data_IF_193624103516
#
_entry.id   IF_193624103516
#
_cell.length_a   1.000
_cell.length_b   1.000
_cell.length_c   1.000
_cell.angle_alpha   90.00
_cell.angle_beta   90.00
_cell.angle_gamma   90.00
#
_symmetry.space_group_name_H-M   'P 1'
#
loop_
_entity.id
_entity.type
_entity.pdbx_description
1 polymer ?
#
# COMPACT_ATOMS: atom_id res chain seq x y z
N UNK A 1 11.94 14.39 -46.73
CA UNK A 1 12.19 15.41 -47.89
C UNK A 1 13.93 15.15 -47.81
N UNK A 2 13.83 14.62 -49.05
CA UNK A 2 15.40 14.80 -49.15
C UNK A 2 16.48 15.49 -50.39
N UNK A 3 15.84 16.70 -49.80
CA UNK A 3 16.61 18.21 -50.53
C UNK A 3 17.08 18.68 -49.87
N UNK A 4 18.01 18.93 -50.23
CA UNK A 4 19.41 20.23 -49.28
C UNK A 4 18.89 20.99 -49.24
N UNK A 5 18.89 21.91 -48.26
CA UNK A 5 18.56 23.40 -48.23
C UNK A 5 19.50 24.88 -48.70
N UNK A 6 20.65 24.48 -48.93
CA UNK A 6 21.56 25.37 -49.12
C UNK A 6 21.78 26.73 -48.24
N UNK A 7 21.58 26.11 -46.79
CA UNK A 7 21.78 27.38 -45.57
C UNK A 7 23.21 28.04 -46.47
N UNK A 8 23.19 29.11 -45.72
CA UNK A 8 24.30 30.09 -46.46
C UNK A 8 23.91 31.11 -44.64
N UNK A 9 25.31 31.83 -44.60
CA UNK A 9 25.51 32.35 -43.34
C UNK A 9 24.83 33.99 -43.40
N UNK A 10 24.01 34.54 -42.24
CA UNK A 10 23.77 35.78 -42.23
C UNK A 10 23.64 36.07 -40.74
N UNK A 11 23.61 37.55 -41.01
CA UNK A 11 23.87 38.18 -39.23
C UNK A 11 22.56 38.31 -38.59
N UNK A 12 22.45 38.19 -37.08
CA UNK A 12 21.64 38.17 -36.10
C UNK A 12 20.24 39.75 -36.72
N UNK A 13 20.77 40.57 -37.17
CA UNK A 13 19.87 41.69 -37.31
C UNK A 13 19.21 40.97 -38.86
N UNK A 14 19.20 40.35 -39.24
CA UNK A 14 18.85 40.03 -41.16
C UNK A 14 18.06 38.74 -40.73
N UNK A 15 18.50 37.88 -39.49
CA UNK A 15 17.17 36.83 -39.28
C UNK A 15 16.25 37.38 -38.70
N UNK A 16 16.59 38.18 -38.02
CA UNK A 16 15.21 38.83 -37.17
C UNK A 16 14.55 39.46 -37.90
N UNK A 17 15.20 40.29 -38.75
CA UNK A 17 14.03 41.24 -39.25
C UNK A 17 13.90 40.25 -40.50
N UNK A 18 13.99 39.15 -41.22
CA UNK A 18 13.23 38.15 -41.58
C UNK A 18 12.13 37.72 -41.21
N UNK A 19 12.16 37.00 -39.76
CA UNK A 19 11.39 36.34 -38.94
C UNK A 19 10.48 37.37 -38.59
N UNK A 20 10.47 38.90 -38.10
CA UNK A 20 9.96 39.97 -37.85
C UNK A 20 8.84 40.44 -39.02
N UNK A 21 9.58 40.69 -40.56
CA UNK A 21 8.11 40.98 -41.44
C UNK A 21 7.26 39.57 -41.80
N UNK A 22 7.74 38.33 -41.81
CA UNK A 22 6.59 37.44 -41.77
C UNK A 22 5.60 37.38 -40.98
N UNK A 23 5.75 37.50 -39.59
CA UNK A 23 4.89 37.90 -38.02
C UNK A 23 3.94 38.91 -38.75
N UNK A 24 4.55 39.98 -39.10
CA UNK A 24 3.94 41.25 -39.18
C UNK A 24 2.70 41.10 -40.39
N UNK A 25 3.24 40.36 -41.55
CA UNK A 25 2.64 40.25 -42.75
C UNK A 25 1.47 39.42 -42.22
N UNK A 26 1.53 38.33 -41.16
CA UNK A 26 0.17 37.68 -40.82
C UNK A 26 -0.94 38.54 -39.62
N UNK A 27 0.41 39.47 -38.87
CA UNK A 27 -0.75 40.37 -37.74
C UNK A 27 -1.41 41.01 -39.24
N UNK A 28 -0.72 41.91 -39.60
CA UNK A 28 -2.27 42.87 -41.02
C UNK A 28 -3.08 42.17 -41.50
N UNK A 29 -3.13 40.98 -42.15
CA UNK A 29 -4.08 39.91 -42.38
C UNK A 29 -4.87 39.46 -41.62
N UNK A 30 -5.05 39.66 -39.94
CA UNK A 30 -5.73 39.12 -39.51
C UNK A 30 -5.38 37.59 -38.92
N UNK A 31 -4.45 37.03 -39.63
CA UNK A 31 -3.84 35.86 -39.72
C UNK A 31 -3.21 35.41 -38.38
N UNK A 32 -2.76 36.12 -37.30
CA UNK A 32 -1.65 35.82 -36.08
C UNK A 32 -2.04 34.21 -35.70
N UNK A 33 -2.95 33.87 -35.24
CA UNK A 33 -3.37 31.82 -35.27
C UNK A 33 -2.67 31.41 -36.00
N UNK A 34 -2.13 31.69 -37.48
CA UNK A 34 -1.47 30.62 -38.18
C UNK A 34 0.20 30.55 -37.43
N UNK A 35 0.44 31.37 -37.04
CA UNK A 35 2.08 31.07 -36.22
C UNK A 35 2.05 30.00 -35.15
N UNK A 36 2.69 29.25 -35.18
CA UNK A 36 3.33 28.76 -33.61
C UNK A 36 4.63 28.31 -33.20
N UNK A 37 4.85 28.22 -32.11
CA UNK A 37 5.80 28.48 -31.46
C UNK A 37 6.08 26.43 -31.17
N UNK A 38 7.00 26.08 -31.30
CA UNK A 38 6.95 24.28 -30.80
C UNK A 38 8.33 24.68 -29.96
N UNK A 39 8.33 23.81 -28.72
CA UNK A 39 9.16 24.30 -27.68
C UNK A 39 9.40 22.40 -27.40
N UNK A 40 10.84 22.22 -27.65
CA UNK A 40 12.18 21.16 -27.48
C UNK A 40 12.20 21.44 -25.50
N UNK A 41 13.56 21.14 -25.18
CA UNK A 41 13.98 20.92 -23.58
C UNK A 41 13.75 22.29 -23.34
N UNK A 42 13.67 23.29 -22.87
CA UNK A 42 13.50 24.16 -21.75
C UNK A 42 12.50 24.26 -20.61
N UNK A 43 12.85 24.98 -19.51
CA UNK A 43 12.31 25.25 -18.12
C UNK A 43 12.76 26.22 -17.46
N UNK A 44 11.83 27.10 -16.86
CA UNK A 44 11.70 28.71 -16.24
C UNK A 44 11.39 29.65 -16.83
N UNK A 45 11.18 30.57 -16.07
CA UNK A 45 10.64 31.89 -16.73
C UNK A 45 11.60 32.52 -17.67
N UNK A 46 12.78 32.00 -17.87
CA UNK A 46 14.38 33.28 -18.41
C UNK A 46 13.45 32.15 -20.08
N UNK A 47 13.36 31.16 -20.24
CA UNK A 47 13.46 30.19 -21.15
C UNK A 47 11.86 29.55 -21.99
N UNK A 48 11.02 29.39 -21.84
CA UNK A 48 9.82 29.21 -21.89
C UNK A 48 8.45 29.96 -21.24
N UNK A 49 9.14 30.56 -20.25
CA UNK A 49 8.24 31.07 -19.36
C UNK A 49 7.23 32.33 -19.73
N UNK A 50 7.96 33.32 -21.04
CA UNK A 50 8.00 34.28 -21.80
C UNK A 50 6.90 33.99 -22.93
N UNK A 51 6.76 32.70 -23.52
CA UNK A 51 6.02 32.20 -24.63
C UNK A 51 4.52 33.19 -24.51
N UNK A 52 3.54 32.36 -22.95
CA UNK A 52 2.30 32.93 -22.61
C UNK A 52 2.05 34.68 -23.49
N UNK A 53 2.84 35.09 -22.53
CA UNK A 53 3.15 36.65 -22.36
C UNK A 53 3.10 37.28 -24.14
N UNK A 54 4.24 36.58 -25.03
CA UNK A 54 4.53 36.57 -26.33
C UNK A 54 3.22 36.14 -27.03
N UNK A 55 2.41 35.14 -26.84
CA UNK A 55 1.37 35.04 -27.70
C UNK A 55 0.26 35.67 -27.75
N UNK A 56 0.02 35.99 -25.78
CA UNK A 56 -1.26 37.29 -25.90
C UNK A 56 -0.77 38.22 -26.70
N UNK A 57 0.68 38.94 -26.52
CA UNK A 57 0.57 39.92 -26.81
C UNK A 57 0.73 40.20 -28.73
N UNK A 58 1.01 38.85 -29.27
CA UNK A 58 0.73 38.68 -30.44
C UNK A 58 -0.38 38.67 -31.33
N UNK A 59 -1.10 37.92 -30.63
CA UNK A 59 -2.58 37.04 -30.91
C UNK A 59 -2.63 35.77 -31.27
N UNK A 60 -1.79 35.21 -30.61
CA UNK A 60 -1.76 33.71 -31.07
C UNK A 60 -2.11 32.55 -29.83
N UNK A 61 -2.99 31.67 -30.01
CA UNK A 61 -3.43 30.63 -29.21
C UNK A 61 -2.05 29.66 -29.21
N UNK A 62 -1.04 29.40 -30.19
CA UNK A 62 -0.50 28.53 -30.14
C UNK A 62 1.04 28.99 -30.12
N UNK A 63 0.86 29.52 -29.08
CA UNK A 63 2.21 30.08 -28.27
C UNK A 63 3.13 28.77 -27.71
N UNK A 64 2.44 27.88 -26.93
CA UNK A 64 3.15 27.12 -26.33
C UNK A 64 3.23 25.50 -27.10
N UNK A 65 3.50 25.13 -28.62
CA UNK A 65 3.57 23.81 -28.82
C UNK A 65 4.21 22.98 -28.19
N UNK A 66 4.13 22.18 -27.11
CA UNK A 66 5.59 21.93 -26.17
C UNK A 66 5.64 20.31 -26.34
N UNK A 67 6.82 19.59 -25.74
CA UNK A 67 6.41 18.46 -25.90
C UNK A 67 6.16 17.42 -24.53
N UNK A 68 5.78 18.02 -23.52
CA UNK A 68 5.14 17.29 -22.24
C UNK A 68 3.68 15.82 -22.25
N UNK A 69 3.10 16.44 -23.18
CA UNK A 69 2.30 15.19 -23.86
C UNK A 69 2.91 13.96 -24.39
N UNK A 70 4.02 14.24 -24.98
CA UNK A 70 5.00 12.70 -25.22
C UNK A 70 5.99 12.85 -24.39
N UNK A 71 5.96 13.02 -23.05
CA UNK A 71 7.10 13.59 -22.02
C UNK A 71 6.01 12.53 -20.68
N UNK A 72 5.73 13.14 -20.30
CA UNK A 72 5.22 12.60 -18.88
C UNK A 72 3.54 13.29 -18.64
N UNK A 73 2.96 13.70 -19.59
CA UNK A 73 1.86 14.38 -19.04
C UNK A 73 0.98 13.53 -18.29
N UNK A 74 0.72 12.32 -19.14
CA UNK A 74 0.34 11.37 -18.75
C UNK A 74 0.13 10.27 -16.88
N UNK A 75 1.68 10.64 -16.49
CA UNK A 75 1.99 10.43 -15.34
C UNK A 75 1.65 11.39 -14.70
N UNK A 76 1.63 12.73 -15.04
CA UNK A 76 1.32 14.15 -13.91
C UNK A 76 -0.24 14.09 -13.84
N UNK A 77 -1.36 13.70 -14.84
CA UNK A 77 -2.26 13.25 -14.62
C UNK A 77 -3.38 12.44 -13.66
N UNK A 78 -2.60 11.09 -13.76
CA UNK A 78 -2.62 10.44 -12.32
C UNK A 78 -2.32 10.88 -11.44
N UNK A 79 -1.47 11.63 -10.86
CA UNK A 79 -1.35 12.34 -9.99
C UNK A 79 -1.92 12.96 -9.35
N UNK A 80 -2.03 14.16 -9.95
CA UNK A 80 -3.47 15.24 -9.95
C UNK A 80 -4.82 14.30 -9.62
N UNK A 81 -5.02 13.48 -10.23
CA UNK A 81 -6.50 12.42 -10.21
C UNK A 81 -6.29 11.58 -8.79
N UNK A 82 -5.45 11.11 -8.42
CA UNK A 82 -5.20 10.43 -7.13
C UNK A 82 -4.89 10.87 -6.05
N UNK A 83 -4.17 12.15 -6.10
CA UNK A 83 -3.54 12.78 -4.72
C UNK A 83 -3.27 14.50 -4.48
N UNK A 84 -4.02 14.41 -6.32
CA UNK A 84 -4.04 16.54 -6.34
C UNK A 84 -2.65 16.91 -6.98
N UNK A 85 -1.74 16.32 -6.81
CA UNK A 85 -0.43 17.11 -7.30
C UNK A 85 -0.08 17.02 -8.90
N UNK A 86 -0.85 18.26 -9.53
CA UNK A 86 -0.13 17.99 -10.72
C UNK A 86 0.87 17.94 -10.96
N UNK A 87 2.36 17.32 -10.76
CA UNK A 87 3.25 17.21 -11.21
C UNK A 87 3.78 15.69 -10.60
N UNK A 88 5.69 15.54 -10.91
CA UNK A 88 5.77 14.35 -10.49
C UNK A 88 6.31 14.17 -8.98
N UNK A 89 6.01 13.10 -8.90
CA UNK A 89 6.46 12.49 -7.48
C UNK A 89 8.13 12.61 -6.71
N UNK A 90 8.39 12.95 -5.87
CA UNK A 90 9.80 12.61 -4.76
C UNK A 90 9.44 11.52 -4.32
N UNK A 91 10.44 10.42 -4.25
CA UNK A 91 9.97 9.40 -3.43
C UNK A 91 11.87 9.62 -2.65
N UNK A 92 11.32 8.49 -1.15
CA UNK A 92 12.33 8.91 -0.30
C UNK A 92 13.36 7.06 -0.56
N UNK A 93 13.45 6.97 -1.41
CA UNK A 93 14.58 5.37 -1.86
C UNK A 93 15.24 4.95 -0.73
N UNK A 94 16.19 6.04 -0.09
CA UNK A 94 17.14 5.41 0.95
C UNK A 94 16.51 5.23 2.30
N UNK A 95 15.30 5.39 2.56
CA UNK A 95 14.36 4.82 3.79
C UNK A 95 13.84 3.78 2.95
N UNK A 96 12.91 3.53 2.14
CA UNK A 96 12.78 2.38 1.53
C UNK A 96 13.34 0.99 1.88
N UNK A 97 12.75 0.32 2.23
CA UNK A 97 12.64 -1.31 2.14
C UNK A 97 11.47 -2.15 1.27
N UNK A 98 10.81 -1.78 0.14
CA UNK A 98 10.46 -2.28 -0.85
C UNK A 98 10.29 -1.61 -2.18
N UNK A 99 11.09 -1.51 -2.96
CA UNK A 99 10.89 -1.16 -4.18
C UNK A 99 9.99 -1.81 -5.19
N UNK A 100 8.83 -1.36 -5.89
CA UNK A 100 8.11 -1.96 -6.81
C UNK A 100 8.16 -1.22 -8.32
N UNK A 101 8.92 -1.52 -9.13
CA UNK A 101 9.00 -0.26 -10.12
C UNK A 101 8.32 -1.29 -11.36
N UNK A 102 7.61 0.15 -12.23
CA UNK A 102 6.86 -0.60 -13.45
C UNK A 102 7.03 0.64 -14.58
N UNK A 103 7.94 -0.09 -15.35
CA UNK A 103 8.10 0.30 -17.19
C UNK A 103 9.20 1.69 -16.48
N UNK A 104 9.69 1.81 -15.74
CA UNK A 104 10.94 2.88 -15.49
C UNK A 104 12.65 2.07 -15.39
N UNK A 105 13.35 2.97 -16.16
CA UNK A 105 14.24 2.56 -16.00
C UNK A 105 15.24 3.27 -14.78
N UNK A 106 15.06 2.86 -13.67
CA UNK A 106 15.60 2.98 -12.47
C UNK A 106 17.21 3.32 -12.64
N UNK A 107 18.31 2.30 -13.42
CA UNK A 107 19.58 2.28 -13.18
C UNK A 107 19.98 2.97 -14.42
N UNK A 108 19.05 3.27 -15.27
CA UNK A 108 19.28 4.12 -16.83
C UNK A 108 19.11 5.32 -17.41
N UNK A 109 17.61 5.71 -16.91
CA UNK A 109 16.88 6.58 -17.77
C UNK A 109 16.26 7.47 -16.86
N UNK A 110 15.81 6.84 -15.52
CA UNK A 110 14.57 7.51 -14.50
C UNK A 110 15.49 8.59 -13.52
N UNK A 111 14.52 9.70 -13.41
CA UNK A 111 15.33 10.81 -12.86
C UNK A 111 15.00 10.91 -11.75
N UNK A 112 15.52 11.58 -10.26
CA UNK A 112 17.36 12.13 -10.85
C UNK A 112 17.92 11.10 -11.06
N UNK A 113 18.97 10.89 -12.22
CA UNK A 113 19.75 9.90 -12.99
C UNK A 113 20.94 9.33 -11.43
N UNK A 114 21.59 10.57 -11.38
CA UNK A 114 22.79 10.16 -10.95
C UNK A 114 22.47 10.03 -9.02
N UNK A 115 21.38 10.81 -8.89
CA UNK A 115 20.75 10.62 -7.23
C UNK A 115 20.03 9.04 -7.16
N UNK A 116 19.50 8.62 -8.13
CA UNK A 116 19.01 7.34 -8.54
C UNK A 116 20.85 5.96 -7.95
N UNK A 117 21.38 6.75 -8.84
CA UNK A 117 22.13 5.62 -8.72
C UNK A 117 23.29 5.70 -7.02
N UNK A 118 23.02 6.93 -6.60
CA UNK A 118 23.61 7.01 -4.72
C UNK A 118 22.41 6.17 -4.24
N UNK A 119 21.24 6.64 -3.89
CA UNK A 119 19.75 5.86 -3.39
C UNK A 119 19.91 4.49 -3.76
N UNK A 120 20.66 3.57 -4.66
CA UNK A 120 20.98 2.34 -5.14
C UNK A 120 21.95 1.48 -4.17
N UNK A 121 23.20 2.29 -4.26
CA UNK A 121 24.06 2.06 -3.37
C UNK A 121 23.77 1.82 -1.83
N UNK A 122 23.14 2.84 -1.21
CA UNK A 122 22.11 3.04 -0.02
C UNK A 122 21.17 1.77 0.90
N UNK A 123 20.65 1.80 -0.62
CA UNK A 123 19.19 0.64 -0.84
C UNK A 123 19.80 -1.11 -0.68
N UNK A 124 20.83 -0.52 -1.15
CA UNK A 124 21.40 -2.65 -1.57
C UNK A 124 22.50 -2.70 -0.66
N UNK A 125 22.90 -1.89 0.49
CA UNK A 125 23.89 -1.84 1.41
C UNK A 125 23.51 -1.51 2.84
N UNK A 126 22.08 -0.90 3.01
CA UNK A 126 21.64 -0.67 4.60
C UNK A 126 20.78 -1.97 5.05
N UNK A 127 20.43 -1.57 6.29
CA UNK A 127 19.79 -2.61 6.66
C UNK A 127 18.63 -2.40 7.58
N UNK A 128 17.26 -2.68 7.21
CA UNK A 128 17.36 -4.31 6.34
C UNK A 128 17.39 -3.74 4.81
N UNK A 129 17.94 -4.10 3.88
CA UNK A 129 18.17 -4.34 2.32
C UNK A 129 17.04 -4.11 1.80
N UNK A 130 17.18 -2.99 0.92
CA UNK A 130 15.52 -2.68 0.27
C UNK A 130 15.74 -3.80 -0.57
N UNK A 131 14.46 -4.39 -0.78
CA UNK A 131 14.14 -5.63 -1.82
C UNK A 131 13.67 -5.03 -3.17
N UNK A 132 13.80 -5.53 -4.37
CA UNK A 132 13.76 -4.82 -4.92
C UNK A 132 12.76 -5.79 -6.74
N UNK A 133 11.51 -4.79 -6.96
CA UNK A 133 10.74 -5.50 -7.96
C UNK A 133 10.59 -5.38 -9.45
N UNK A 134 10.94 -5.47 -10.07
CA UNK A 134 10.60 -4.93 -11.61
C UNK A 134 10.03 -5.39 -12.39
N UNK A 135 8.97 -4.69 -12.72
CA UNK A 135 7.75 -5.37 -14.02
C UNK A 135 8.12 -4.01 -14.99
N UNK A 136 8.23 -5.16 -15.83
CA UNK A 136 8.38 -4.66 -17.03
C UNK A 136 8.28 -5.29 -18.32
N UNK A 137 8.65 -5.10 -19.77
CA UNK A 137 8.46 -5.84 -20.86
C UNK A 137 9.79 -7.03 -21.59
N UNK A 138 10.21 -6.45 -21.19
CA UNK A 138 11.59 -6.81 -21.28
C UNK A 138 12.89 -6.62 -20.30
N UNK A 139 13.92 -7.52 -20.65
CA UNK A 139 15.11 -7.59 -19.69
C UNK A 139 15.75 -6.16 -20.07
N UNK A 140 15.63 -4.98 -18.71
CA UNK A 140 16.90 -4.19 -18.89
C UNK A 140 17.85 -3.85 -17.59
N UNK A 141 18.50 -3.05 -17.70
CA UNK A 141 19.40 -2.80 -16.86
C UNK A 141 19.28 -2.48 -15.13
N UNK A 142 17.61 -2.02 -14.98
CA UNK A 142 16.76 -2.70 -13.50
C UNK A 142 16.72 -3.68 -13.04
N UNK A 143 16.19 -4.41 -14.05
CA UNK A 143 15.40 -5.76 -14.29
C UNK A 143 16.81 -6.62 -13.75
N UNK A 144 17.74 -6.12 -14.67
CA UNK A 144 19.06 -7.54 -14.23
C UNK A 144 19.57 -6.88 -12.99
N UNK A 145 19.55 -6.23 -12.22
CA UNK A 145 19.95 -5.54 -10.77
C UNK A 145 18.98 -6.08 -9.55
N UNK A 146 17.64 -6.59 -10.31
CA UNK A 146 16.63 -6.50 -9.31
C UNK A 146 16.44 -7.82 -8.45
N UNK A 147 15.94 -7.67 -7.54
CA UNK A 147 15.75 -9.69 -6.72
C UNK A 147 14.52 -10.03 -7.16
N UNK A 148 13.44 -9.14 -8.25
CA UNK A 148 12.70 -10.16 -9.05
C UNK A 148 12.23 -9.44 -10.04
N UNK A 149 12.50 -10.18 -11.46
CA UNK A 149 11.93 -9.55 -12.30
C UNK A 149 10.39 -10.14 -12.99
N UNK A 150 9.27 -9.61 -13.58
CA UNK A 150 8.29 -9.81 -13.55
C UNK A 150 7.77 -9.21 -15.36
N UNK A 151 7.69 -10.32 -16.30
CA UNK A 151 7.92 -9.41 -17.67
C UNK A 151 6.45 -9.64 -18.03
N UNK A 152 5.75 -8.46 -18.17
CA UNK A 152 4.25 -8.51 -18.48
C UNK A 152 4.17 -8.08 -20.02
N UNK A 153 2.78 -8.54 -19.97
CA UNK A 153 2.64 -8.16 -21.65
C UNK A 153 2.29 -6.76 -21.85
N UNK A 154 2.49 -6.21 -23.07
CA UNK A 154 2.82 -4.47 -23.05
C UNK A 154 1.56 -3.96 -23.02
N UNK A 155 1.33 -3.05 -22.32
CA UNK A 155 0.27 -2.33 -21.99
C UNK A 155 -0.52 -3.25 -21.06
N UNK A 156 -0.36 -3.90 -20.12
CA UNK A 156 -1.16 -4.94 -19.42
C UNK A 156 -0.88 -4.94 -17.49
N UNK A 157 0.15 -3.58 -17.48
CA UNK A 157 0.72 -3.49 -15.78
C UNK A 157 -0.45 -3.21 -14.69
N UNK A 158 -1.50 -2.41 -15.20
CA UNK A 158 -2.90 -2.33 -14.62
C UNK A 158 -3.16 -3.47 -14.09
N UNK A 159 -3.52 -4.63 -15.01
CA UNK A 159 -3.52 -5.94 -14.45
C UNK A 159 -3.05 -6.13 -13.52
N UNK A 160 -2.21 -6.07 -13.55
CA UNK A 160 -0.88 -6.79 -12.27
C UNK A 160 -0.97 -6.09 -10.83
N UNK A 161 -1.07 -4.82 -11.30
CA UNK A 161 -1.47 -3.78 -10.14
C UNK A 161 -2.83 -4.46 -9.47
N UNK A 162 -4.14 -3.90 -10.66
CA UNK A 162 -4.97 -4.15 -9.77
C UNK A 162 -5.58 -5.76 -8.77
N UNK A 163 -4.84 -6.70 -9.46
CA UNK A 163 -4.83 -7.72 -9.15
C UNK A 163 -4.21 -8.01 -7.45
N UNK A 164 -3.20 -7.18 -7.72
CA UNK A 164 -2.31 -6.99 -6.16
C UNK A 164 -3.32 -6.42 -5.05
N UNK A 165 -4.28 -5.19 -5.70
CA UNK A 165 -5.09 -4.11 -4.67
C UNK A 165 -5.79 -5.40 -4.25
N UNK A 166 -6.55 -6.57 -5.08
CA UNK A 166 -7.30 -7.50 -4.79
C UNK A 166 -7.00 -8.14 -3.70
N UNK A 167 -5.60 -8.94 -3.72
CA UNK A 167 -4.95 -9.64 -3.16
C UNK A 167 -4.96 -8.94 -1.70
N UNK A 168 -4.30 -7.45 -1.49
CA UNK A 168 -4.12 -6.26 -0.33
C UNK A 168 -5.41 -6.79 0.54
N UNK A 169 -6.67 -6.48 -0.33
CA UNK A 169 -7.87 -6.09 0.45
C UNK A 169 -8.09 -7.43 1.04
N UNK A 170 -8.69 -8.57 0.19
CA UNK A 170 -9.12 -9.87 0.58
C UNK A 170 -8.25 -10.72 1.84
N UNK A 171 -7.16 -10.44 1.95
CA UNK A 171 -6.25 -10.72 2.61
C UNK A 171 -6.16 -9.66 4.04
N UNK A 172 -6.77 -8.84 3.97
CA UNK A 172 -7.05 -7.81 4.95
C UNK A 172 -5.45 -6.56 5.32
N UNK A 173 -4.31 -6.50 4.37
CA UNK A 173 -3.63 -5.93 4.45
C UNK A 173 -2.97 -4.79 4.11
N UNK A 174 -4.20 -4.27 3.91
CA UNK A 174 -4.17 -2.74 3.49
C UNK A 174 -3.67 -1.60 5.20
N UNK A 175 -3.47 -0.70 5.15
CA UNK A 175 -2.92 0.22 5.68
C UNK A 175 -4.05 0.87 6.67
N UNK A 176 -4.65 0.62 7.78
CA UNK A 176 -5.79 0.95 7.88
C UNK A 176 -5.89 1.92 8.72
N UNK A 177 -4.71 3.07 9.14
CA UNK A 177 -4.02 3.81 9.67
C UNK A 177 -4.33 5.60 8.44
N UNK A 178 -3.98 5.02 7.33
CA UNK A 178 -4.71 5.77 6.02
C UNK A 178 -5.58 5.73 5.30
N UNK A 179 -5.92 4.40 5.30
CA UNK A 179 -6.93 3.81 4.60
C UNK A 179 -8.11 4.33 5.30
N UNK A 180 -8.43 3.36 6.49
CA UNK A 180 -9.42 3.26 7.50
C UNK A 180 -9.63 2.17 7.03
N UNK A 181 -10.87 1.64 7.73
CA UNK A 181 -11.28 0.40 8.80
C UNK A 181 -12.83 -0.17 8.57
N UNK A 182 -13.48 -1.28 8.67
CA UNK A 182 -14.87 -1.88 8.46
C UNK A 182 -15.08 -1.47 10.19
N UNK A 183 -16.43 -0.84 10.45
CA UNK A 183 -16.90 -0.05 11.02
C UNK A 183 -17.13 -1.45 12.14
N UNK A 184 -17.02 -2.11 11.85
CA UNK A 184 -17.41 -3.42 13.21
C UNK A 184 -16.06 -4.34 13.00
N UNK A 185 -15.33 -3.88 12.35
CA UNK A 185 -13.92 -4.33 12.56
C UNK A 185 -13.45 -5.87 11.58
N UNK A 186 -14.56 -6.22 10.82
CA UNK A 186 -14.75 -7.27 10.05
C UNK A 186 -13.99 -7.48 8.90
N UNK A 187 -13.29 -7.94 8.26
CA UNK A 187 -12.63 -7.92 6.63
C UNK A 187 -14.32 -8.48 6.13
N UNK A 188 -14.92 -7.38 5.39
CA UNK A 188 -16.05 -7.76 4.03
C UNK A 188 -15.58 -7.81 3.08
N UNK A 189 -13.91 -7.92 2.10
CA UNK A 189 -13.85 -8.14 1.11
C UNK A 189 -13.52 -9.46 0.63
N UNK A 190 -14.55 -9.67 0.27
CA UNK A 190 -14.52 -10.93 -0.26
C UNK A 190 -15.11 -11.52 -1.96
N UNK A 191 -13.94 -11.71 -2.54
CA UNK A 191 -13.94 -12.16 -3.98
C UNK A 191 -15.23 -12.19 -4.72
N UNK A 192 -15.65 -11.63 -5.56
CA UNK A 192 -17.17 -11.27 -5.95
C UNK A 192 -18.37 -10.93 -5.14
N UNK A 193 -17.97 -10.52 -4.07
CA UNK A 193 -18.65 -10.08 -3.44
C UNK A 193 -18.54 -8.70 -3.10
N UNK A 194 -20.28 -7.94 -3.57
CA UNK A 194 -20.36 -6.55 -3.53
C UNK A 194 -20.80 -5.95 -1.71
N UNK A 195 -20.11 -5.01 -1.50
CA UNK A 195 -20.52 -4.81 -0.04
C UNK A 195 -21.44 -3.59 -0.28
N UNK A 196 -22.36 -3.53 0.77
CA UNK A 196 -23.44 -2.41 0.81
C UNK A 196 -22.80 -1.30 1.20
N UNK A 197 -23.18 0.06 0.97
CA UNK A 197 -22.50 1.20 1.56
C UNK A 197 -23.11 1.02 3.52
N UNK A 198 -24.27 0.48 3.14
CA UNK A 198 -24.36 1.09 5.35
C UNK A 198 -24.96 -0.73 5.34
N UNK A 199 -24.72 -1.00 6.71
CA UNK A 199 -25.48 -2.34 7.87
C UNK A 199 -27.06 -2.36 7.42
N UNK A 200 -27.45 -3.28 7.30
CA UNK A 200 -28.60 -3.66 7.58
C UNK A 200 -29.25 -4.49 8.79
N UNK A 201 -30.76 -4.59 8.95
CA UNK A 201 -31.39 -5.12 10.24
C UNK A 201 -30.90 -6.87 9.85
N UNK A 202 -30.70 -7.06 9.12
CA UNK A 202 -30.12 -8.55 8.42
C UNK A 202 -28.89 -8.90 8.90
N UNK A 203 -28.17 -8.12 8.65
CA UNK A 203 -26.76 -7.74 9.44
C UNK A 203 -26.24 -8.25 10.50
N UNK A 204 -26.97 -6.86 11.42
CA UNK A 204 -26.97 -6.92 13.17
C UNK A 204 -27.12 -8.56 13.48
N UNK A 205 -28.90 -8.82 12.59
CA UNK A 205 -29.03 -10.27 13.11
C UNK A 205 -28.10 -11.57 12.95
N UNK A 206 -27.30 -11.40 11.96
CA UNK A 206 -26.34 -12.23 11.43
C UNK A 206 -24.67 -12.42 12.92
N UNK A 207 -24.86 -10.97 12.52
CA UNK A 207 -23.58 -10.89 13.58
C UNK A 207 -24.00 -11.50 15.17
N UNK A 208 -25.87 -11.19 15.79
CA UNK A 208 -26.29 -11.66 16.84
C UNK A 208 -25.68 -13.32 17.11
N UNK A 209 -26.23 -14.12 15.92
CA UNK A 209 -26.33 -15.24 15.52
C UNK A 209 -24.94 -15.73 15.72
N UNK A 210 -23.83 -14.85 15.09
CA UNK A 210 -22.13 -15.85 14.91
C UNK A 210 -21.75 -14.88 16.47
N UNK A 211 -22.16 -14.26 17.05
CA UNK A 211 -21.72 -14.03 18.79
C UNK A 211 -22.30 -15.06 19.19
N UNK A 212 -23.44 -15.67 19.02
CA UNK A 212 -24.16 -16.69 20.36
C UNK A 212 -23.46 -17.73 19.76
N UNK A 213 -23.19 -18.20 18.50
CA UNK A 213 -22.33 -19.14 18.40
C UNK A 213 -20.74 -19.84 18.57
N UNK A 214 -20.00 -18.07 18.77
CA UNK A 214 -18.74 -18.22 19.43
C UNK A 214 -18.91 -18.28 20.64
N UNK A 215 -20.37 -17.74 21.29
CA UNK A 215 -20.35 -18.10 22.84
C UNK A 215 -20.53 -19.22 23.43
N UNK A 216 -21.35 -19.51 22.70
CA UNK A 216 -21.54 -21.20 22.71
C UNK A 216 -20.81 -22.22 22.80
N UNK A 217 -19.31 -22.25 21.63
CA UNK A 217 -18.25 -22.51 21.62
C UNK A 217 -17.32 -22.59 22.47
N UNK A 218 -17.32 -21.39 23.30
CA UNK A 218 -16.43 -20.92 24.15
C UNK A 218 -17.20 -21.57 25.85
N UNK A 219 -17.84 -21.57 26.15
CA UNK A 219 -19.12 -21.70 27.20
C UNK A 219 -18.56 -23.73 27.29
N UNK A 220 -18.64 -24.28 26.02
CA UNK A 220 -18.94 -25.73 26.19
C UNK A 220 -17.01 -25.82 26.04
N UNK A 221 -15.96 -25.33 25.61
CA UNK A 221 -14.94 -25.05 25.50
C UNK A 221 -14.25 -24.81 27.16
N UNK A 222 -15.33 -24.04 27.51
CA UNK A 222 -14.28 -23.56 29.14
C UNK A 222 -15.10 -24.71 30.38
N UNK A 223 -16.39 -24.93 29.61
CA UNK A 223 -17.49 -26.16 30.50
C UNK A 223 -16.09 -27.50 30.65
N UNK A 224 -15.57 -28.17 29.35
CA UNK A 224 -14.40 -28.88 29.16
C UNK A 224 -13.39 -28.77 29.87
N UNK A 225 -13.08 -27.23 30.30
CA UNK A 225 -12.00 -26.39 30.85
C UNK A 225 -11.94 -27.07 32.42
N UNK A 226 -13.04 -26.80 32.81
CA UNK A 226 -13.30 -26.51 33.93
C UNK A 226 -13.84 -27.79 34.73
N UNK A 227 -14.57 -28.79 33.87
CA UNK A 227 -14.45 -30.27 34.27
C UNK A 227 -12.89 -30.64 34.16
N UNK A 228 -12.16 -30.80 33.65
CA UNK A 228 -10.88 -31.24 33.73
C UNK A 228 -10.13 -30.99 34.67
N UNK A 229 -10.43 -29.42 35.27
CA UNK A 229 -9.47 -29.24 36.37
C UNK A 229 -10.06 -29.60 37.85
N UNK A 230 -11.60 -30.13 38.03
CA UNK A 230 -12.07 -30.65 38.85
C UNK A 230 -11.83 -31.61 38.95
N UNK A 231 -11.53 -32.57 38.18
CA UNK A 231 -11.14 -34.03 37.78
C UNK A 231 -9.49 -34.26 38.30
N UNK A 232 -8.67 -33.22 38.00
CA UNK A 232 -7.14 -33.25 38.41
C UNK A 232 -7.19 -32.71 39.71
N UNK A 233 -8.08 -31.92 40.21
CA UNK A 233 -8.25 -31.48 41.88
C UNK A 233 -8.73 -32.39 42.50
N UNK A 234 -9.77 -33.74 42.05
CA UNK A 234 -10.02 -34.49 42.86
C UNK A 234 -8.75 -35.61 42.85
N UNK A 235 -8.51 -36.16 41.73
CA UNK A 235 -7.01 -36.88 42.13
C UNK A 235 -5.97 -36.49 42.87
N UNK A 236 -6.11 -35.39 42.91
CA UNK A 236 -4.83 -34.54 43.90
C UNK A 236 -5.32 -34.86 45.56
N UNK A 237 -6.70 -34.14 45.30
CA UNK A 237 -6.97 -34.78 47.21
C UNK A 237 -7.10 -36.44 47.63
N UNK A 238 -7.59 -37.17 46.49
CA UNK A 238 -7.85 -38.42 46.89
C UNK A 238 -6.30 -38.98 47.13
N UNK A 239 -5.19 -38.25 46.75
CA UNK A 239 -3.98 -38.76 46.82
C UNK A 239 -3.39 -38.27 48.14
N UNK A 240 -3.71 -36.91 48.42
CA UNK A 240 -3.62 -36.60 49.77
C UNK A 240 -3.80 -37.34 50.98
N UNK A 241 -5.10 -38.05 51.04
CA UNK A 241 -5.89 -38.61 51.61
C UNK A 241 -5.59 -39.72 52.05
N UNK A 242 -5.21 -40.33 50.79
CA UNK A 242 -4.42 -41.70 50.78
C UNK A 242 -3.23 -41.91 51.50
N UNK A 243 -2.62 -40.62 51.21
CA UNK A 243 -1.12 -40.78 52.24
C UNK A 243 -1.51 -40.24 53.54
N UNK A 244 -2.29 -39.51 53.96
CA UNK A 244 -2.89 -39.44 55.30
C UNK A 244 -3.10 -40.65 55.76
N UNK A 245 -3.84 -41.45 55.29
CA UNK A 245 -4.36 -42.96 55.84
C UNK A 245 -3.12 -43.67 55.85
N UNK A 246 -1.89 -44.07 55.07
CA UNK A 246 -1.09 -44.81 55.12
C UNK A 246 -0.03 -44.60 56.06
N UNK A 247 0.18 -42.99 56.49
CA UNK A 247 1.09 -42.16 57.40
C UNK A 247 0.42 -43.04 58.77
N UNK A 248 -0.63 -42.64 58.92
CA UNK A 248 -1.56 -43.13 60.69
C UNK A 248 -1.33 -44.93 60.91
N UNK A 249 -1.33 -45.43 59.38
CA UNK A 249 -1.34 -47.02 59.37
C UNK A 249 -0.09 -47.56 59.35
N UNK A 250 1.02 -46.94 59.11
CA UNK A 250 2.50 -47.40 58.74
C UNK A 250 3.06 -47.14 59.81
N UNK A 251 4.33 -48.25 60.21
CA UNK A 251 5.01 -48.21 61.44
C UNK A 251 6.51 -47.53 61.30
N UNK A 252 6.70 -47.45 62.43
CA UNK A 252 7.99 -45.90 62.62
C UNK A 252 9.10 -46.00 61.72
N UNK A 253 10.06 -46.81 60.86
CA UNK A 253 10.64 -46.98 60.36
C UNK A 253 10.36 -46.25 58.48
N UNK A 254 9.27 -46.60 58.18
CA UNK A 254 8.38 -46.20 56.69
C UNK A 254 7.27 -44.66 56.98
N UNK A 255 7.18 -44.26 58.09
CA UNK A 255 6.93 -42.55 58.77
C UNK A 255 7.83 -41.75 57.97
N UNK A 256 8.90 -41.64 57.56
CA UNK A 256 9.70 -40.56 57.44
C UNK A 256 9.63 -40.16 55.74
N UNK A 257 9.45 -41.74 55.19
CA UNK A 257 9.46 -41.57 53.85
C UNK A 257 7.95 -41.25 53.27
N UNK A 258 6.81 -41.41 53.69
CA UNK A 258 5.56 -41.25 53.94
C UNK A 258 5.39 -39.59 53.82
N UNK A 259 5.82 -39.36 55.18
CA UNK A 259 5.39 -38.14 55.45
C UNK A 259 6.18 -37.31 53.94
N UNK A 260 7.25 -36.89 53.67
CA UNK A 260 8.32 -36.35 52.51
C UNK A 260 7.05 -36.29 51.18
N UNK A 261 6.44 -37.43 50.95
CA UNK A 261 5.27 -37.54 49.61
C UNK A 261 4.29 -36.74 50.22
N UNK A 262 3.71 -36.62 51.70
CA UNK A 262 2.68 -35.77 51.64
C UNK A 262 2.70 -33.91 51.56
N UNK A 263 3.87 -33.69 51.74
CA UNK A 263 4.49 -32.58 52.04
C UNK A 263 4.88 -32.39 50.52
N UNK A 264 5.25 -32.78 49.77
CA UNK A 264 5.26 -33.00 48.15
C UNK A 264 4.01 -32.31 47.49
N UNK A 265 3.11 -33.22 48.16
CA UNK A 265 1.66 -33.04 47.88
C UNK A 265 0.74 -32.04 47.94
N UNK A 266 0.93 -31.45 49.05
CA UNK A 266 0.44 -30.51 49.69
C UNK A 266 1.15 -29.14 48.57
N UNK A 267 2.53 -29.28 49.26
CA UNK A 267 3.25 -27.80 48.44
C UNK A 267 2.81 -28.17 46.84
N UNK A 268 2.62 -28.86 46.01
CA UNK A 268 2.27 -28.76 44.51
C UNK A 268 0.58 -28.35 44.69
N UNK A 269 -0.05 -28.42 45.48
CA UNK A 269 -1.47 -28.45 45.55
C UNK A 269 -1.62 -26.56 45.79
N UNK A 270 -0.63 -26.35 46.69
CA UNK A 270 -0.60 -24.91 47.26
C UNK A 270 -0.42 -24.52 46.30
N UNK A 271 0.79 -24.52 45.22
CA UNK A 271 1.05 -23.93 44.23
C UNK A 271 0.33 -24.34 43.02
N UNK A 272 -0.36 -24.97 42.78
CA UNK A 272 -1.34 -24.96 41.88
C UNK A 272 -2.57 -23.73 42.23
N UNK A 273 -2.90 -23.87 43.52
CA UNK A 273 -4.30 -23.32 43.58
C UNK A 273 -3.44 -21.28 43.82
N UNK A 274 -2.23 -21.02 44.01
CA UNK A 274 -1.88 -19.87 44.12
C UNK A 274 -1.09 -19.47 42.37
N UNK A 275 -1.23 -20.34 41.68
CA UNK A 275 -1.04 -20.12 40.29
C UNK A 275 -1.86 -20.05 39.40
N UNK A 276 -3.33 -20.64 40.08
CA UNK A 276 -5.09 -20.34 39.67
C UNK A 276 -4.82 -19.24 39.92
N UNK A 277 -5.24 -18.54 40.96
CA UNK A 277 -4.82 -17.09 41.56
C UNK A 277 -4.31 -15.98 40.73
N UNK A 278 -3.33 -16.10 40.73
CA UNK A 278 -2.53 -15.55 39.63
C UNK A 278 -2.72 -15.16 38.01
N UNK A 279 -3.18 -16.07 37.86
CA UNK A 279 -3.77 -16.22 36.24
C UNK A 279 -5.16 -15.67 36.27
N UNK A 280 -6.21 -15.93 37.30
CA UNK A 280 -7.44 -14.95 37.62
C UNK A 280 -7.55 -13.66 37.41
N UNK A 281 -6.28 -13.21 38.49
CA UNK A 281 -5.92 -11.49 38.83
C UNK A 281 -4.98 -11.07 37.23
N UNK A 282 -4.24 -12.03 36.72
CA UNK A 282 -4.05 -11.63 35.36
C UNK A 282 -4.84 -10.89 34.31
N UNK A 283 -6.37 -12.49 34.18
CA UNK A 283 -7.19 -12.35 33.57
C UNK A 283 -7.83 -11.01 33.81
N UNK A 284 -7.87 -10.46 34.87
CA UNK A 284 -9.53 -9.28 35.63
C UNK A 284 -8.78 -8.06 35.21
N UNK A 285 -6.89 -7.66 34.61
CA UNK A 285 -6.63 -6.85 34.32
C UNK A 285 -6.77 -6.85 32.81
N UNK A 286 -6.61 -7.68 32.22
CA UNK A 286 -6.81 -7.53 30.71
C UNK A 286 -8.33 -7.42 30.35
N UNK A 287 -9.24 -8.17 31.12
CA UNK A 287 -10.73 -7.43 30.62
C UNK A 287 -10.81 -6.02 31.35
N UNK A 288 -10.18 -5.54 32.33
CA UNK A 288 -10.36 -3.85 32.23
C UNK A 288 -9.87 -3.48 30.67
N UNK A 289 -8.86 -3.51 29.95
CA UNK A 289 -8.32 -2.92 29.64
C UNK A 289 -8.44 -3.06 27.81
N UNK A 290 -9.80 -3.89 27.83
CA UNK A 290 -10.71 -4.38 26.79
C UNK A 290 -11.07 -3.39 25.96
N UNK A 291 -10.90 -2.57 24.53
CA UNK A 291 -11.66 -2.24 23.47
C UNK A 291 -13.41 -2.56 23.50
N UNK A 292 -14.20 -2.01 23.80
CA UNK A 292 -15.69 -2.37 23.66
C UNK A 292 -15.64 -3.34 21.74
N UNK A 293 -16.56 -4.07 21.72
CA UNK A 293 -16.04 -4.96 20.81
C UNK A 293 -16.93 -4.14 19.47
N UNK A 294 -16.31 -3.88 18.30
CA UNK A 294 -17.18 -3.10 17.54
C UNK A 294 -18.01 -3.82 17.10
N UNK A 295 -19.31 -3.19 16.42
CA UNK A 295 -20.23 -3.90 15.88
C UNK A 295 -21.28 -3.63 14.64
N UNK A 296 -21.39 -3.91 14.11
CA UNK A 296 -22.50 -3.49 13.17
C UNK A 296 -23.65 -2.74 13.63
N UNK A 297 -24.40 -1.80 13.32
CA UNK A 297 -25.44 -0.67 13.64
C UNK A 297 -25.94 -0.35 12.07
N UNK A 298 -27.53 -0.87 12.05
CA UNK A 298 -28.39 -0.74 11.42
C UNK A 298 -28.15 0.45 10.68
N UNK A 299 -27.88 0.83 9.56
CA UNK A 299 -27.95 2.43 9.30
C UNK A 299 -26.89 3.28 9.11
N UNK A 300 -25.83 2.61 9.62
CA UNK A 300 -24.30 3.08 10.11
C UNK A 300 -23.73 2.81 9.13
N UNK A 301 -22.65 3.47 8.37
CA UNK A 301 -21.77 2.91 7.35
C UNK A 301 -20.67 2.14 7.71
N UNK A 302 -20.81 1.01 6.70
CA UNK A 302 -20.01 0.13 6.54
C UNK A 302 -18.45 0.13 6.26
N UNK A 303 -18.16 0.96 6.10
CA UNK A 303 -16.27 1.19 5.78
C UNK A 303 -16.52 2.40 6.33
N UNK A 304 -15.38 3.08 7.26
CA UNK A 304 -15.03 4.22 7.55
C UNK A 304 -13.69 4.60 7.13
N UNK A 305 -13.49 5.69 5.66
CA UNK A 305 -12.52 5.79 5.32
C UNK A 305 -11.91 7.10 6.09
N UNK A 306 -10.39 7.08 5.84
CA UNK A 306 -10.18 8.34 6.25
C UNK A 306 -9.29 9.29 5.50
N UNK A 307 -8.19 8.70 5.06
CA UNK A 307 -7.04 9.87 3.87
C UNK A 307 -7.32 8.98 2.72
N UNK A 308 -8.68 8.59 2.36
CA UNK A 308 -9.12 8.00 0.94
C UNK A 308 -10.12 7.90 0.54
N UNK A 309 -10.52 8.11 -0.26
CA UNK A 309 -12.43 8.10 -1.23
C UNK A 309 -12.54 6.89 -1.63
N UNK A 310 -13.71 6.65 -1.85
CA UNK A 310 -14.19 5.84 -3.00
C UNK A 310 -13.29 4.51 -2.78
N UNK A 311 -12.83 3.60 -1.74
CA UNK A 311 -12.54 2.26 -1.73
C UNK A 311 -13.85 1.56 -1.73
N UNK A 312 -14.81 1.79 -1.02
CA UNK A 312 -15.77 0.17 -1.69
C UNK A 312 -16.71 0.56 -2.83
N UNK A 313 -16.92 1.83 -3.41
CA UNK A 313 -17.34 2.00 -4.83
C UNK A 313 -16.25 1.48 -5.80
N UNK A 314 -15.01 1.83 -5.75
CA UNK A 314 -13.63 0.60 -6.65
C UNK A 314 -13.89 -0.40 -6.35
N UNK A 315 -14.02 -1.13 -5.04
CA UNK A 315 -14.33 -2.49 -4.70
C UNK A 315 -15.33 -3.35 -5.75
N UNK A 316 -16.58 -2.69 -5.85
CA UNK A 316 -17.88 -2.81 -6.34
C UNK A 316 -18.25 -3.23 -7.72
N UNK A 317 -17.15 -1.74 -8.18
CA UNK A 317 -17.35 -1.64 -9.78
C UNK A 317 -16.39 -2.61 -10.52
N UNK A 318 -15.27 -2.98 -9.96
CA UNK A 318 -14.22 -3.14 -10.59
C UNK A 318 -13.34 -4.33 -9.83
N UNK A 319 -12.83 -3.65 -8.41
CA UNK A 319 -11.64 -4.71 -7.77
C UNK A 319 -12.78 -6.01 -7.53
N UNK A 320 -13.60 -6.67 -7.09
CA UNK A 320 -14.28 -7.23 -6.44
C UNK A 320 -13.36 -8.35 -7.46
N UNK A 321 -13.52 -8.72 -8.55
CA UNK A 321 -13.33 -9.44 -9.61
C UNK A 321 -11.68 -9.55 -10.12
N UNK A 322 -10.79 -8.79 -10.09
CA UNK A 322 -10.01 -8.41 -10.72
C UNK A 322 -8.68 -9.84 -9.70
N UNK A 323 -8.73 -11.25 -9.50
CA UNK A 323 -8.10 -11.92 -8.84
C UNK A 323 -6.83 -12.17 -9.46
N UNK A 324 -5.85 -13.04 -8.81
CA UNK A 324 -4.57 -13.11 -9.33
C UNK A 324 -4.63 -14.23 -10.58
N UNK A 325 -5.57 -15.18 -10.49
CA UNK A 325 -6.02 -15.63 -12.02
C UNK A 325 -6.31 -15.09 -12.90
N UNK A 326 -6.96 -14.08 -12.65
CA UNK A 326 -7.84 -13.22 -13.96
C UNK A 326 -6.52 -12.51 -14.56
N UNK A 327 -5.43 -12.14 -13.81
CA UNK A 327 -4.55 -11.30 -13.98
C UNK A 327 -3.09 -11.87 -14.85
N UNK A 328 -3.20 -13.09 -14.31
CA UNK A 328 -2.26 -14.02 -14.98
C UNK A 328 -3.09 -14.05 -16.84
N UNK A 329 -4.39 -14.50 -16.86
CA UNK A 329 -4.82 -14.40 -18.41
C UNK A 329 -4.51 -13.36 -19.09
N UNK A 330 -4.32 -12.06 -18.28
CA UNK A 330 -4.22 -10.70 -19.26
C UNK A 330 -2.95 -10.13 -19.35
N UNK A 331 -1.64 -10.85 -18.20
CA UNK A 331 -0.98 -10.06 -18.02
C UNK A 331 0.58 -11.00 -18.56
N UNK A 332 -0.14 -11.81 -18.44
CA UNK A 332 1.18 -13.09 -18.51
C UNK A 332 2.39 -13.45 -17.16
N UNK A 333 1.72 -12.98 -16.32
CA UNK A 333 2.53 -12.55 -15.10
C UNK A 333 1.97 -13.94 -13.92
N UNK A 334 2.43 -15.24 -13.56
CA UNK A 334 1.71 -16.43 -12.95
C UNK A 334 1.26 -16.27 -11.68
N UNK A 335 -0.11 -16.18 -11.59
CA UNK A 335 -1.26 -15.71 -10.00
C UNK A 335 -0.26 -16.25 -8.95
N UNK A 336 0.68 -17.39 -8.49
CA UNK A 336 1.35 -17.00 -7.40
C UNK A 336 2.46 -15.63 -6.95
N UNK A 337 3.04 -15.45 -8.12
CA UNK A 337 4.10 -13.90 -8.50
C UNK A 337 3.36 -13.25 -7.87
N UNK A 338 2.43 -13.01 -9.09
CA UNK A 338 1.23 -11.74 -8.11
C UNK A 338 0.67 -12.14 -6.71
N UNK A 339 0.71 -12.68 -6.04
CA UNK A 339 0.21 -13.04 -4.78
C UNK A 339 1.23 -12.64 -3.78
N UNK A 340 2.48 -13.14 -4.57
CA UNK A 340 3.70 -13.46 -3.80
C UNK A 340 4.34 -11.63 -3.71
N UNK A 341 4.52 -10.77 -4.13
CA UNK A 341 4.64 -9.14 -4.67
C UNK A 341 3.82 -8.68 -4.18
N UNK A 342 2.08 -8.73 -4.05
CA UNK A 342 1.29 -8.11 -3.56
C UNK A 342 1.46 -8.45 -1.78
N UNK A 343 1.30 -9.69 -1.49
CA UNK A 343 1.92 -9.76 0.24
C UNK A 343 3.14 -9.02 0.62
N UNK A 344 4.25 -9.37 -0.06
CA UNK A 344 5.69 -8.68 -0.14
C UNK A 344 5.60 -6.85 0.27
N UNK A 345 4.56 -6.25 -0.78
CA UNK A 345 4.62 -5.21 -1.13
C UNK A 345 4.08 -4.36 0.00
N UNK A 346 2.89 -5.20 0.65
CA UNK A 346 2.03 -4.84 1.88
C UNK A 346 2.84 -4.84 2.70
N UNK A 347 3.45 -5.81 3.39
CA UNK A 347 3.95 -6.24 4.64
C UNK A 347 5.13 -5.33 4.47
N UNK A 348 6.69 -5.56 3.84
CA UNK A 348 7.48 -4.89 3.49
C UNK A 348 7.53 -3.00 4.16
N UNK A 349 7.59 -2.84 4.85
CA UNK A 349 7.47 -1.29 5.26
C UNK A 349 8.92 -0.57 5.42
N UNK A 350 9.34 0.64 5.25
CA UNK A 350 7.76 1.39 4.29
C UNK A 350 8.37 1.14 2.69
N UNK A 351 7.23 1.31 1.79
CA UNK A 351 7.63 0.65 0.61
C UNK A 351 7.25 1.86 -0.11
N UNK A 352 7.49 1.55 -1.77
CA UNK A 352 7.29 2.41 -2.84
C UNK A 352 6.70 1.93 -4.24
N UNK A 353 5.54 1.99 -4.95
CA UNK A 353 5.35 1.64 -6.14
C UNK A 353 5.67 2.96 -7.15
N UNK A 354 6.51 2.50 -7.96
CA UNK A 354 6.92 3.38 -8.52
C UNK A 354 6.25 3.33 -10.66
N UNK A 355 5.83 4.32 -11.06
CA UNK A 355 5.54 4.28 -12.66
C UNK A 355 5.94 5.41 -13.01
N UNK A 356 6.45 4.99 -14.59
CA UNK A 356 6.39 6.25 -15.55
C UNK A 356 5.83 5.79 -17.29
N UNK A 357 6.68 6.58 -18.13
CA UNK A 357 6.39 6.28 -19.55
C UNK A 357 6.09 4.77 -19.92
N UNK A 358 6.85 3.92 -19.43
CA UNK A 358 6.24 2.74 -19.52
C UNK A 358 5.19 1.69 -19.01
N UNK A 359 4.35 1.94 -18.28
CA UNK A 359 3.26 2.05 -18.19
C UNK A 359 2.28 2.69 -18.01
N UNK A 360 2.64 4.57 -18.57
CA UNK A 360 1.28 5.06 -19.08
C UNK A 360 1.60 5.71 -20.01
N UNK A 361 2.57 5.55 -21.14
CA UNK A 361 2.53 6.60 -22.06
C UNK A 361 1.72 5.83 -23.37
N UNK A 362 0.61 5.36 -23.16
CA UNK A 362 -0.27 4.84 -24.19
C UNK A 362 -1.82 5.18 -23.80
N UNK A 363 -2.54 4.89 -24.80
CA UNK A 363 -4.41 5.16 -25.08
C UNK A 363 -4.99 4.95 -23.28
N UNK A 364 -4.34 3.79 -22.42
CA UNK A 364 -5.16 3.53 -21.70
C UNK A 364 -4.44 3.39 -20.28
N UNK A 365 -3.48 4.35 -20.34
CA UNK A 365 -1.84 4.39 -20.02
C UNK A 365 -1.91 5.02 -18.38
N UNK A 366 -3.06 5.93 -18.40
CA UNK A 366 -3.60 6.75 -17.12
C UNK A 366 -4.33 6.01 -16.02
N UNK A 367 -5.33 4.71 -16.37
CA UNK A 367 -5.99 3.81 -15.67
C UNK A 367 -4.94 2.63 -15.23
N UNK A 368 -3.87 2.72 -15.40
CA UNK A 368 -2.65 1.76 -15.45
C UNK A 368 -1.82 2.40 -14.15
N UNK A 369 -1.02 3.68 -14.82
CA UNK A 369 -0.95 4.68 -13.59
C UNK A 369 -1.45 4.69 -12.16
N UNK A 370 -3.11 4.77 -12.39
CA UNK A 370 -3.77 5.02 -11.11
C UNK A 370 -3.79 3.69 -10.20
N UNK A 371 -3.76 2.63 -10.69
CA UNK A 371 -4.05 1.51 -10.00
C UNK A 371 -2.48 1.00 -9.82
N UNK A 372 -1.55 1.68 -10.04
CA UNK A 372 -0.75 1.55 -9.84
C UNK A 372 -0.06 2.34 -8.62
N UNK A 373 -0.88 3.19 -8.35
CA UNK A 373 -0.66 4.79 -7.58
C UNK A 373 -1.17 4.37 -6.28
N UNK A 374 -2.45 3.85 -6.31
CA UNK A 374 -3.30 3.30 -5.45
C UNK A 374 -2.47 1.92 -4.40
N UNK A 375 -1.72 2.10 -4.78
CA UNK A 375 -1.29 0.96 -3.80
C UNK A 375 -0.38 1.36 -2.89
N UNK A 376 0.21 2.57 -3.48
CA UNK A 376 0.61 3.25 -2.31
C UNK A 376 0.05 3.70 -1.41
N UNK A 377 -1.10 4.56 -1.75
CA UNK A 377 -2.27 4.52 -1.05
C UNK A 377 -2.85 3.71 0.65
N UNK A 378 -3.15 2.44 -0.48
CA UNK A 378 -3.84 1.04 0.04
C UNK A 378 -2.67 0.48 0.84
N UNK A 379 -1.61 0.83 0.96
CA UNK A 379 -0.47 0.66 1.64
C UNK A 379 0.31 1.48 2.59
N UNK A 380 -0.49 2.65 2.64
CA UNK A 380 -0.17 3.69 4.18
C UNK A 380 1.37 4.34 3.72
N UNK A 381 1.65 4.22 2.48
CA UNK A 381 3.38 4.68 1.91
C UNK A 381 3.20 6.25 1.59
N UNK A 382 1.85 6.96 1.26
CA UNK A 382 2.14 8.52 0.64
C UNK A 382 2.35 9.21 1.78
N UNK A 383 3.22 10.26 1.47
CA UNK A 383 3.74 11.40 2.40
C UNK A 383 4.96 10.33 2.97
N UNK A 384 4.89 9.26 3.51
CA UNK A 384 5.79 8.08 4.77
C UNK A 384 7.38 8.93 4.63
N UNK A 385 7.88 8.58 5.53
CA UNK A 385 9.46 8.48 5.24
C UNK A 385 9.84 6.92 4.87
N UNK A 386 10.46 7.06 3.66
CA UNK A 386 10.63 5.74 3.06
C UNK A 386 9.72 6.12 1.35
N UNK A 387 8.43 6.41 1.59
CA UNK A 387 7.75 6.18 0.72
C UNK A 387 7.95 7.50 -0.45
N UNK A 388 6.32 7.93 -0.87
CA UNK A 388 6.17 8.81 -1.85
C UNK A 388 5.70 10.49 -1.62
N UNK A 389 5.78 11.12 -2.12
CA UNK A 389 5.14 12.50 -1.85
C UNK A 389 4.99 13.39 -3.08
N UNK A 390 4.66 14.25 -3.18
CA UNK A 390 4.38 15.44 -4.41
C UNK A 390 6.00 15.93 -4.63
N UNK A 391 6.61 15.86 -5.68
CA UNK A 391 7.42 16.77 -5.97
C UNK A 391 7.40 18.46 -5.48
N UNK A 392 8.40 18.49 -5.07
CA UNK A 392 8.53 20.38 -4.46
C UNK A 392 7.78 20.76 -3.28
N UNK A 393 6.94 19.25 -3.00
CA UNK A 393 5.99 20.26 -1.92
C UNK A 393 6.97 20.49 -0.57
N UNK A 394 6.68 21.68 0.28
CA UNK A 394 7.20 21.99 1.25
C UNK A 394 7.11 20.63 2.27
N UNK A 395 5.71 20.14 2.52
CA UNK A 395 5.73 18.93 3.60
C UNK A 395 6.77 17.99 4.00
N UNK A 396 6.98 17.79 5.32
CA UNK A 396 8.09 17.15 5.51
C UNK A 396 7.64 15.32 5.80
N UNK A 397 8.07 14.84 5.52
CA UNK A 397 8.39 13.24 5.31
C UNK A 397 8.01 13.02 7.03
N UNK A 398 6.62 12.08 7.15
CA UNK A 398 6.20 11.62 8.32
C UNK A 398 6.54 10.64 8.58
N UNK A 399 6.56 9.90 9.64
CA UNK A 399 7.01 8.41 10.47
C UNK A 399 5.78 7.87 10.05
N UNK A 400 5.81 6.49 9.94
CA UNK A 400 4.62 5.31 9.90
C UNK A 400 4.50 4.79 11.46
N UNK A 401 3.14 5.10 11.56
CA UNK A 401 1.87 5.00 11.08
C UNK A 401 1.75 6.96 11.01
N UNK A 402 1.16 7.28 9.67
CA UNK A 402 1.06 8.94 9.37
C UNK A 402 -0.09 9.05 9.73
N UNK A 403 -0.20 10.29 10.36
CA UNK A 403 -1.42 11.12 11.45
C UNK A 403 -1.59 12.00 10.74
N UNK A 404 -3.12 12.70 11.24
CA UNK A 404 -2.95 13.82 10.56
C UNK A 404 -2.47 14.94 11.08
N UNK A 405 -2.10 14.76 12.57
CA UNK A 405 -1.09 15.95 13.15
C UNK A 405 0.18 16.33 11.98
N UNK A 406 0.58 15.85 11.79
CA UNK A 406 2.10 15.46 10.80
C UNK A 406 2.04 16.40 9.75
N UNK A 407 0.28 16.87 9.17
CA UNK A 407 0.52 17.36 8.07
C UNK A 407 -0.47 18.83 8.54
#
# INVERSE_FOLDING_TARGET
RHEDPKFVPISWDEALSIVAARLNALREKGESHRFATLTGRGWGYTDVGLLKEFGELYGTPNYNLGHSSMCSDASEAVKHFMDGHHAYSAYDYSNCNYLLVFGAGFLESFRPFNANMQNWGKMRTKSPKTKVTVVDVHLNTTGSAADRLLLVKPGRDGALALAMAHVILTEGLWDKTFVGDFTDGVNHFKTGVEIAATFTDEDVKAWQEEQAKKAAKKAESDAKAAAKKAEEKAKALAEIDGLKKKLTEADAKDKPGLQKKLDEALKKRADAEASAKRIAEQRAVLDKDKKPEQRPVAGAETFHEKWTRGLIEWWNVELKDRTPEWAEQVSGIAAKDIIAVAREFATTKPAVALFERGASAHTNGVYNGMAIHALNALTGNMFAKGGLRGYQMKTAWAKLPIKHEDY
#
